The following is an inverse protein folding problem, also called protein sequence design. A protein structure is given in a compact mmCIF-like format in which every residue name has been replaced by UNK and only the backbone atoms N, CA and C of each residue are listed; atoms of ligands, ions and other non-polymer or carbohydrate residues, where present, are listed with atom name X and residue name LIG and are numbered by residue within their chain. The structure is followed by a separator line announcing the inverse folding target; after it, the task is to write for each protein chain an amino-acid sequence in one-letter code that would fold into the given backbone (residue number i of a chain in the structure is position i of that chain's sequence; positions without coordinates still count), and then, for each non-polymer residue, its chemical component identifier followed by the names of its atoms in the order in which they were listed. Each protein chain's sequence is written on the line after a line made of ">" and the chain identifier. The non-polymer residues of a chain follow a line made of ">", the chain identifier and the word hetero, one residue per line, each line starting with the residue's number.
data_IF_270810165148
#
_entry.id   IF_270810165148
#
_cell.length_a   1.000
_cell.length_b   1.000
_cell.length_c   1.000
_cell.angle_alpha   90.00
_cell.angle_beta   90.00
_cell.angle_gamma   90.00
#
_symmetry.space_group_name_H-M   'P 1'
#
loop_
_entity.id
_entity.type
_entity.pdbx_description
1 polymer ?
#
# COMPACT_ATOMS: atom_id res chain seq x y z
N UNK A 1 8.43 -28.05 -5.44
CA UNK A 1 8.00 -26.48 -5.01
C UNK A 1 7.49 -25.34 -5.56
N UNK A 2 7.08 -25.19 -7.02
CA UNK A 2 6.73 -24.79 -8.16
C UNK A 2 5.58 -24.08 -7.12
N UNK A 3 4.32 -24.62 -6.80
CA UNK A 3 3.09 -24.49 -6.41
C UNK A 3 3.50 -23.55 -5.25
N UNK A 4 4.18 -23.65 -3.98
CA UNK A 4 4.68 -22.97 -3.58
C UNK A 4 4.88 -21.67 -3.22
N UNK A 5 5.40 -21.47 -4.44
CA UNK A 5 5.86 -19.80 -4.62
C UNK A 5 4.97 -19.12 -5.52
N UNK A 6 4.13 -20.08 -6.05
CA UNK A 6 3.25 -19.15 -6.77
C UNK A 6 2.09 -18.89 -5.83
N UNK A 7 1.51 -19.53 -4.77
CA UNK A 7 0.62 -19.31 -3.98
C UNK A 7 1.13 -17.96 -3.05
N UNK A 8 2.66 -18.03 -2.75
CA UNK A 8 2.87 -17.40 -1.75
C UNK A 8 2.77 -15.41 -2.60
N UNK A 9 2.88 -15.54 -3.95
CA UNK A 9 3.13 -14.35 -5.04
C UNK A 9 1.35 -14.11 -5.03
N UNK A 10 0.66 -15.01 -4.96
CA UNK A 10 -0.89 -15.08 -5.01
C UNK A 10 -1.33 -14.64 -4.41
N UNK A 11 -1.05 -15.36 -2.85
CA UNK A 11 -1.81 -14.32 -1.15
C UNK A 11 -0.91 -12.79 -1.37
N UNK A 12 0.63 -12.77 -1.70
CA UNK A 12 1.23 -11.21 -1.31
C UNK A 12 -0.14 -9.96 -2.69
N UNK A 13 -0.33 -10.64 -3.64
CA UNK A 13 -1.29 -9.59 -4.66
C UNK A 13 -2.63 -9.79 -4.20
N UNK A 14 -3.29 -10.53 -3.50
CA UNK A 14 -4.50 -10.49 -3.06
C UNK A 14 -4.30 -9.60 -1.41
N UNK A 15 -3.66 -9.87 -0.54
CA UNK A 15 -3.23 -9.31 0.36
C UNK A 15 -3.15 -7.56 0.44
N UNK A 16 -2.55 -7.45 -0.42
CA UNK A 16 -2.15 -5.75 -1.14
C UNK A 16 -3.48 -5.07 -1.57
N UNK A 17 -4.49 -6.07 -2.24
CA UNK A 17 -5.85 -5.66 -3.59
C UNK A 17 -6.47 -5.43 -1.94
N UNK A 18 -7.11 -6.41 -0.92
CA UNK A 18 -7.88 -6.56 -0.06
C UNK A 18 -7.54 -5.36 1.38
N UNK A 19 -6.12 -4.87 1.71
CA UNK A 19 -5.73 -4.57 2.28
C UNK A 19 -7.00 -3.27 3.30
N UNK A 20 -7.22 -2.11 2.34
CA UNK A 20 -8.35 -1.41 2.83
C UNK A 20 -9.42 -1.66 3.43
N UNK A 21 -9.84 -2.92 2.83
CA UNK A 21 -11.20 -3.81 3.42
C UNK A 21 -10.62 -4.11 4.50
N UNK A 22 -9.44 -5.03 5.11
CA UNK A 22 -8.84 -5.29 6.41
C UNK A 22 -8.61 -4.25 7.26
N UNK A 23 -8.06 -2.72 7.16
CA UNK A 23 -8.61 -1.48 7.36
C UNK A 23 -9.82 -1.40 7.83
N UNK A 24 -10.87 -1.15 6.57
CA UNK A 24 -12.10 -0.58 7.45
C UNK A 24 -12.80 -1.97 7.95
N UNK A 25 -12.94 -3.01 7.64
CA UNK A 25 -13.76 -4.17 8.64
C UNK A 25 -13.12 -5.03 9.29
N UNK A 26 -11.50 -5.22 9.43
CA UNK A 26 -11.09 -5.95 10.32
C UNK A 26 -10.75 -5.52 11.62
N UNK A 27 -10.67 -6.42 12.33
CA UNK A 27 -10.29 -5.74 14.03
C UNK A 27 -9.40 -4.67 13.90
N UNK A 28 -9.07 -3.87 14.72
CA UNK A 28 -8.46 -2.22 15.34
C UNK A 28 -7.20 -1.95 14.79
N UNK A 29 -6.83 -3.39 15.09
CA UNK A 29 -5.29 -3.41 14.90
C UNK A 29 -4.79 -3.03 13.49
N UNK A 30 -5.71 -3.77 12.39
CA UNK A 30 -5.64 -3.84 10.96
C UNK A 30 -5.65 -1.93 10.68
N UNK A 31 -5.61 -1.04 11.13
CA UNK A 31 -5.83 0.71 11.27
C UNK A 31 -4.70 1.33 11.59
N UNK A 32 -3.42 0.41 12.02
CA UNK A 32 -2.43 0.81 12.47
C UNK A 32 -1.89 0.19 11.83
N UNK A 33 -1.46 -0.37 11.04
CA UNK A 33 -0.73 -1.56 10.18
C UNK A 33 -0.67 -0.65 8.73
N UNK A 34 0.75 -0.44 8.42
CA UNK A 34 0.81 0.01 6.75
C UNK A 34 1.21 -0.81 6.36
N UNK A 35 1.39 -0.57 4.43
CA UNK A 35 1.79 -1.49 4.15
C UNK A 35 2.70 -1.26 3.43
N UNK A 36 4.19 -1.50 3.72
CA UNK A 36 5.35 -1.16 3.58
C UNK A 36 6.29 -2.35 3.46
N UNK A 37 7.74 -2.38 2.70
CA UNK A 37 8.48 -3.22 2.98
C UNK A 37 9.63 -3.01 3.18
N UNK A 38 10.08 -1.85 4.75
CA UNK A 38 10.73 -1.31 5.01
C UNK A 38 12.35 -2.37 5.14
N UNK A 39 13.41 -1.13 4.75
CA UNK A 39 15.22 -2.00 4.99
C UNK A 39 14.82 -3.40 6.02
N UNK A 40 15.63 -4.17 5.63
CA UNK A 40 15.75 -5.49 6.83
C UNK A 40 17.31 -5.32 7.51
N UNK A 41 17.59 -5.72 8.79
CA UNK A 41 18.76 -5.95 8.93
C UNK A 41 19.85 -6.74 8.05
N UNK A 42 20.74 -6.97 8.32
CA UNK A 42 22.10 -7.26 7.83
C UNK A 42 21.92 -8.72 7.83
N UNK A 43 22.25 -9.55 6.55
CA UNK A 43 21.50 -10.80 6.82
C UNK A 43 20.58 -11.47 6.33
N UNK A 44 19.08 -10.06 6.54
CA UNK A 44 17.87 -10.75 6.05
C UNK A 44 17.65 -9.87 5.08
N UNK A 45 16.74 -10.89 4.08
CA UNK A 45 16.10 -10.45 2.65
C UNK A 45 14.71 -11.23 3.10
N UNK A 46 13.89 -10.22 2.16
CA UNK A 46 12.65 -10.46 2.06
C UNK A 46 12.13 -11.94 0.86
N UNK A 47 11.48 -12.75 0.93
CA UNK A 47 10.77 -13.59 0.15
C UNK A 47 11.12 -13.47 -1.39
N UNK A 48 11.46 -13.23 -2.16
CA UNK A 48 11.38 -12.69 -4.04
C UNK A 48 9.80 -12.55 -4.60
N UNK A 49 9.37 -13.86 -4.44
CA UNK A 49 8.05 -14.01 -4.84
C UNK A 49 7.06 -12.84 -4.38
N UNK A 50 7.31 -12.86 -2.98
CA UNK A 50 6.07 -12.28 -1.84
C UNK A 50 6.74 -10.76 -2.46
N UNK A 51 7.64 -10.26 -2.30
CA UNK A 51 8.60 -8.85 -2.50
C UNK A 51 8.24 -8.11 -3.44
N UNK A 52 8.05 -9.00 -4.86
CA UNK A 52 8.20 -8.60 -5.67
C UNK A 52 6.40 -8.06 -6.23
N UNK A 53 5.33 -8.55 -5.64
CA UNK A 53 4.22 -8.57 -5.58
C UNK A 53 3.64 -7.31 -4.41
N UNK A 54 4.36 -7.10 -3.08
CA UNK A 54 4.19 -6.13 -2.55
C UNK A 54 4.61 -4.55 -2.85
N UNK A 55 6.08 -4.59 -3.50
CA UNK A 55 6.73 -3.90 -3.91
C UNK A 55 6.00 -2.99 -5.06
N UNK A 56 5.30 -4.05 -6.28
CA UNK A 56 4.50 -3.12 -7.21
C UNK A 56 3.02 -2.79 -6.64
N UNK A 57 2.65 -3.40 -5.85
CA UNK A 57 1.43 -2.56 -4.26
C UNK A 57 1.58 -1.35 -4.52
N UNK A 58 2.72 -1.25 -3.58
CA UNK A 58 3.18 0.20 -2.86
C UNK A 58 3.15 1.25 -3.94
N UNK A 59 4.19 0.80 -4.87
CA UNK A 59 4.12 1.80 -6.40
C UNK A 59 3.18 2.38 -6.88
N UNK A 60 1.98 1.54 -7.16
CA UNK A 60 0.67 1.82 -7.82
C UNK A 60 -0.29 2.78 -6.74
N UNK A 61 -0.46 2.11 -5.44
CA UNK A 61 -1.29 2.84 -4.56
C UNK A 61 -0.48 4.28 -4.25
N UNK A 62 0.96 4.43 -4.12
CA UNK A 62 1.43 6.06 -4.18
C UNK A 62 1.08 6.58 -5.40
N UNK A 63 1.40 6.11 -6.63
CA UNK A 63 0.32 6.72 -8.04
C UNK A 63 -0.87 7.33 -7.68
N UNK A 64 -1.83 6.08 -7.46
CA UNK A 64 -2.87 6.37 -7.45
C UNK A 64 -3.20 7.86 -6.42
N UNK A 65 -2.31 7.79 -5.38
CA UNK A 65 -2.98 8.87 -4.34
C UNK A 65 -1.94 9.92 -5.17
N UNK A 66 -1.37 9.93 -6.02
CA UNK A 66 -0.67 11.18 -6.52
C UNK A 66 -1.47 11.65 -7.74
N UNK A 67 -2.20 10.58 -8.41
CA UNK A 67 -3.32 11.17 -9.33
C UNK A 67 -4.79 11.99 -9.06
N UNK A 68 -5.13 11.42 -7.10
CA UNK A 68 -5.95 11.87 -6.95
C UNK A 68 -6.14 13.42 -5.85
N UNK A 69 -4.37 13.59 -6.15
CA UNK A 69 -4.56 15.35 -5.86
C UNK A 69 -5.32 16.35 -6.90
N UNK A 70 -6.13 16.81 -6.00
CA UNK A 70 -6.91 17.50 -7.08
C UNK A 70 -6.28 18.85 -7.49
N UNK A 71 -5.65 19.05 -8.43
CA UNK A 71 -4.59 20.39 -9.25
C UNK A 71 -5.20 21.53 -8.97
N UNK A 72 -6.60 21.81 -8.67
CA UNK A 72 -7.31 23.01 -8.27
C UNK A 72 -7.65 22.96 -6.47
N UNK A 73 -7.05 24.37 -5.96
CA UNK A 73 -7.66 24.36 -4.50
C UNK A 73 -8.99 24.64 -4.80
N UNK A 74 -9.93 24.41 -3.89
CA UNK A 74 -11.29 24.89 -3.81
C UNK A 74 -11.43 25.80 -3.50
N UNK A 75 -12.27 26.79 -4.10
CA UNK A 75 -12.41 28.31 -4.23
C UNK A 75 -12.89 28.38 -2.35
N UNK A 76 -13.46 28.10 -1.85
CA UNK A 76 -13.52 27.79 -0.14
C UNK A 76 -12.61 27.67 0.68
N UNK A 77 -11.55 26.41 0.00
CA UNK A 77 -10.26 26.63 1.14
C UNK A 77 -9.35 27.69 0.57
N UNK A 78 -9.50 28.93 -0.28
CA UNK A 78 -8.90 30.06 -0.73
C UNK A 78 -9.04 31.01 0.26
N UNK A 79 -10.84 30.65 0.28
CA UNK A 79 -11.12 31.97 1.19
C UNK A 79 -10.86 31.98 2.83
N UNK A 80 -10.45 30.47 3.11
CA UNK A 80 -10.22 30.37 4.23
C UNK A 80 -9.19 30.38 4.42
N UNK A 81 -7.69 30.59 3.85
CA UNK A 81 -6.46 30.48 3.74
C UNK A 81 -5.54 29.74 3.61
N UNK A 82 -6.31 28.40 3.51
CA UNK A 82 -6.07 26.73 3.71
C UNK A 82 -5.20 26.18 2.92
N UNK A 83 -5.24 27.43 1.56
CA UNK A 83 -4.50 27.01 0.64
C UNK A 83 -3.74 28.49 -0.01
N UNK A 84 -2.52 28.45 -0.81
CA UNK A 84 -2.21 30.13 -1.51
C UNK A 84 -2.04 29.76 -2.77
#
# INVERSE_FOLDING_TARGET
>A
MRGTRDYMARFARSLCQNFPVLQEKGPPKWCETEMSLPSLGRGWFYYPPTAKELKACVVAKTNVKAQAAPSQCKMQERILGLCS
#
